data_IF_725613605710
#
_entry.id   IF_725613605710
#
_cell.length_a   1.000
_cell.length_b   1.000
_cell.length_c   1.000
_cell.angle_alpha   90.00
_cell.angle_beta   90.00
_cell.angle_gamma   90.00
#
_symmetry.space_group_name_H-M   'P 1'
#
loop_
_entity.id
_entity.type
_entity.pdbx_description
1 polymer ?
#
# COMPACT_ATOMS: atom_id res chain seq x y z
N UNK A 1 -0.14 6.33 -9.55
CA UNK A 1 0.04 5.07 -8.54
C UNK A 1 1.69 4.93 -8.05
N UNK A 2 1.73 4.40 -7.05
CA UNK A 2 2.75 3.77 -6.28
C UNK A 2 3.12 2.37 -5.78
N UNK A 3 4.06 1.62 -5.20
CA UNK A 3 4.48 0.58 -4.64
C UNK A 3 4.97 1.14 -3.47
N UNK A 4 4.13 1.04 -2.64
CA UNK A 4 4.66 1.37 -0.72
C UNK A 4 4.74 -0.08 -0.33
N UNK A 5 5.97 0.01 0.60
CA UNK A 5 6.57 -0.98 1.14
C UNK A 5 6.31 -0.04 2.63
N UNK A 6 5.44 -0.59 3.29
CA UNK A 6 5.42 -0.62 5.05
C UNK A 6 5.74 -1.63 5.87
N UNK A 7 6.54 -1.24 6.62
CA UNK A 7 7.45 -2.06 7.25
C UNK A 7 6.36 -1.98 8.82
N UNK A 8 5.59 -3.25 9.46
CA UNK A 8 5.19 -3.62 10.36
C UNK A 8 3.28 -4.00 9.49
N UNK A 9 2.63 -3.45 10.32
CA UNK A 9 1.34 -3.76 10.15
C UNK A 9 0.10 -2.76 10.92
N UNK A 10 -0.37 -1.89 9.62
CA UNK A 10 -1.03 -0.60 10.47
C UNK A 10 -2.86 -0.94 10.28
N UNK A 11 -2.40 -2.20 10.27
CA UNK A 11 -4.49 -2.87 10.15
C UNK A 11 -4.86 -2.23 9.04
N UNK A 12 -3.98 -2.65 7.57
CA UNK A 12 -4.83 -2.18 6.46
C UNK A 12 -5.03 -3.45 5.59
N UNK A 13 -5.95 -3.27 4.25
CA UNK A 13 -6.41 -4.41 3.44
C UNK A 13 -6.72 -4.06 2.40
N UNK A 14 -6.76 -4.26 1.03
CA UNK A 14 -7.06 -4.18 -0.42
C UNK A 14 -8.87 -3.14 -0.28
N UNK A 15 -8.10 -2.10 -0.84
CA UNK A 15 -9.44 -1.14 -0.56
C UNK A 15 -9.61 -0.02 0.80
N UNK A 16 -8.36 0.07 1.79
CA UNK A 16 -8.03 0.75 2.63
C UNK A 16 -8.04 2.07 2.09
N UNK A 17 -7.99 2.86 2.83
CA UNK A 17 -7.45 4.57 2.51
C UNK A 17 -6.94 4.87 3.61
N UNK A 18 -5.93 5.50 3.32
CA UNK A 18 -4.58 5.90 3.76
C UNK A 18 -4.43 7.19 3.59
N UNK A 19 -3.70 8.30 4.42
CA UNK A 19 -3.17 9.41 4.62
C UNK A 19 -1.50 8.79 4.55
N UNK A 20 -0.54 9.72 3.22
CA UNK A 20 0.65 9.17 3.49
C UNK A 20 1.62 10.72 3.31
N UNK A 21 2.21 11.44 3.68
CA UNK A 21 2.71 12.75 3.15
C UNK A 21 2.00 13.64 2.98
N UNK A 22 1.02 13.51 3.86
CA UNK A 22 -0.49 14.65 3.57
C UNK A 22 -1.50 14.48 1.89
N UNK A 23 -0.89 12.90 1.15
CA UNK A 23 -1.96 12.95 0.03
C UNK A 23 -3.07 11.49 0.79
N UNK A 24 -4.38 11.53 0.20
CA UNK A 24 -4.96 10.50 0.58
C UNK A 24 -5.04 9.24 -0.53
N UNK A 25 -4.42 7.87 -0.05
CA UNK A 25 -4.28 6.83 -1.28
C UNK A 25 -5.35 6.13 -0.64
N UNK A 26 -5.24 5.24 -1.69
CA UNK A 26 -6.52 4.01 -2.04
C UNK A 26 -5.47 3.02 -2.36
N UNK A 27 -5.34 2.04 -1.43
CA UNK A 27 -4.76 0.52 -1.35
C UNK A 27 -5.11 -0.38 -2.17
N UNK A 28 -4.97 -0.36 -3.72
CA UNK A 28 -5.77 -0.84 -4.46
C UNK A 28 -5.01 -2.79 -4.07
N UNK A 29 -3.70 -2.97 -3.71
CA UNK A 29 -3.17 -4.44 -3.75
C UNK A 29 -2.69 -4.00 -2.06
N UNK A 30 -2.20 -5.79 -1.84
CA UNK A 30 -1.50 -5.83 -1.17
C UNK A 30 -1.23 -7.12 -0.74
N UNK A 31 0.30 -6.87 -0.45
CA UNK A 31 0.96 -8.66 -0.10
C UNK A 31 1.78 -8.81 1.07
N UNK A 32 1.54 -9.38 2.13
CA UNK A 32 2.12 -9.94 3.42
C UNK A 32 3.16 -10.47 3.29
N UNK A 33 3.98 -9.63 3.47
CA UNK A 33 5.71 -10.61 3.16
C UNK A 33 6.38 -10.69 4.86
N UNK A 34 7.34 -11.88 4.81
CA UNK A 34 8.12 -11.89 5.91
C UNK A 34 7.56 -12.49 7.02
N UNK A 35 6.53 -13.56 7.06
CA UNK A 35 5.35 -14.08 8.25
C UNK A 35 6.64 -15.33 8.59
N UNK A 36 7.42 -15.93 7.64
CA UNK A 36 7.75 -17.35 7.69
C UNK A 36 9.56 -17.27 8.59
N UNK A 37 10.31 -17.02 7.53
CA UNK A 37 11.71 -16.03 7.63
C UNK A 37 11.96 -15.08 7.16
N UNK A 38 10.92 -13.54 7.76
CA UNK A 38 11.13 -12.47 7.39
C UNK A 38 12.10 -11.62 8.70
N UNK A 39 12.06 -10.73 8.74
CA UNK A 39 12.80 -9.37 10.06
C UNK A 39 11.42 -9.60 11.11
N UNK A 40 11.48 -8.88 12.32
CA UNK A 40 11.73 -9.10 13.26
C UNK A 40 9.49 -8.48 12.73
N UNK A 41 9.70 -7.72 11.82
CA UNK A 41 8.10 -6.92 11.91
C UNK A 41 7.88 -7.37 10.80
N UNK A 42 6.19 -7.89 10.15
CA UNK A 42 6.20 -8.08 8.80
C UNK A 42 6.08 -6.56 7.69
N UNK A 43 6.81 -7.19 6.24
CA UNK A 43 6.43 -6.23 5.58
C UNK A 43 5.26 -6.26 4.49
N UNK A 44 4.61 -5.31 4.39
CA UNK A 44 3.43 -4.97 3.56
C UNK A 44 3.56 -4.51 2.29
N UNK A 45 3.50 -5.12 1.30
CA UNK A 45 3.69 -4.45 -0.45
C UNK A 45 2.89 -4.10 -1.00
N UNK A 46 2.10 -2.87 -0.67
CA UNK A 46 1.07 -2.09 -1.16
C UNK A 46 1.38 -1.35 -2.36
N UNK A 47 -0.04 -1.64 -3.38
CA UNK A 47 0.16 -1.10 -4.30
C UNK A 47 -1.43 0.42 -4.04
N UNK A 48 -0.34 1.40 -4.39
CA UNK A 48 -1.52 2.71 -3.94
C UNK A 48 -1.42 3.67 -4.97
N UNK A 49 -2.15 4.52 -4.67
CA UNK A 49 -2.97 5.53 -5.42
C UNK A 49 -4.15 6.62 -5.61
N UNK A 50 -4.14 7.67 -5.73
CA UNK A 50 -5.36 8.72 -5.86
C UNK A 50 -6.94 7.68 -6.54
N UNK A 51 -7.90 7.21 -5.71
CA UNK A 51 -9.17 7.14 -6.17
C UNK A 51 -9.19 6.85 -7.46
N UNK A 52 -9.01 8.10 -8.32
CA UNK A 52 -9.43 8.10 -9.72
C UNK A 52 -8.41 7.23 -10.86
N UNK A 53 -7.42 6.33 -10.15
CA UNK A 53 -6.54 5.47 -11.26
C UNK A 53 -6.76 4.14 -10.54
N UNK A 54 -7.92 3.74 -9.44
CA UNK A 54 -8.79 2.39 -9.42
C UNK A 54 -8.83 1.93 -11.04
N UNK A 55 -9.53 2.26 -11.78
CA UNK A 55 -10.05 1.67 -13.12
C UNK A 55 -8.26 1.08 -13.78
N UNK A 56 -7.60 2.21 -13.81
CA UNK A 56 -5.96 2.11 -14.68
C UNK A 56 -5.53 0.78 -13.87
N UNK A 57 -5.71 0.47 -12.37
CA UNK A 57 -5.17 -0.51 -11.69
C UNK A 57 -6.13 -2.01 -12.15
N UNK A 58 -7.21 -1.61 -11.49
CA UNK A 58 -7.88 -2.99 -12.30
C UNK A 58 -7.94 -3.63 -13.98
N UNK A 59 -7.71 -2.65 -14.72
CA UNK A 59 -7.74 -2.96 -16.05
C UNK A 59 -6.26 -3.13 -16.61
N UNK A 60 -5.15 -2.98 -15.35
CA UNK A 60 -3.47 -3.29 -15.39
C UNK A 60 -3.28 -2.60 -16.74
N UNK A 61 -3.38 -1.15 -16.83
CA UNK A 61 -2.98 -0.25 -17.90
C UNK A 61 -1.86 0.58 -17.34
N UNK A 62 -0.95 -0.33 -17.14
CA UNK A 62 0.43 0.37 -16.12
C UNK A 62 1.28 -0.78 -16.50
N UNK A 63 2.48 -0.06 -16.03
CA UNK A 63 3.59 -1.25 -16.36
C UNK A 63 3.94 -1.13 -14.56
N UNK A 64 3.95 -2.36 -14.37
CA UNK A 64 4.09 -2.17 -12.83
C UNK A 64 5.86 -2.30 -12.35
N UNK A 65 6.86 -2.35 -13.15
CA UNK A 65 8.28 -1.73 -13.26
C UNK A 65 8.71 -0.61 -13.30
N UNK A 66 7.73 0.07 -13.46
CA UNK A 66 7.99 1.90 -13.67
C UNK A 66 7.05 2.36 -12.54
N UNK A 67 6.56 1.87 -11.73
CA UNK A 67 5.83 2.30 -10.58
C UNK A 67 7.23 2.71 -9.65
N UNK A 68 6.74 3.95 -9.31
CA UNK A 68 7.46 4.75 -7.93
C UNK A 68 7.66 3.46 -6.21
N UNK A 69 8.99 3.23 -5.87
CA UNK A 69 9.02 2.55 -4.70
C UNK A 69 9.46 3.27 -3.88
N UNK A 70 8.28 3.08 -2.60
CA UNK A 70 9.27 4.00 -0.90
C UNK A 70 8.90 3.30 -0.28
N UNK A 71 9.37 3.06 0.92
CA UNK A 71 9.22 2.10 1.75
C UNK A 71 9.04 3.48 3.28
N UNK A 72 8.27 3.01 4.47
CA UNK A 72 7.71 3.71 5.38
C UNK A 72 7.69 2.59 6.47
N UNK A 73 7.64 2.79 7.64
CA UNK A 73 6.98 2.30 8.56
C UNK A 73 5.66 2.80 9.24
N UNK A 74 5.14 1.62 9.48
CA UNK A 74 3.25 1.56 10.14
C UNK A 74 2.86 2.91 10.89
N UNK A 75 3.72 3.44 11.32
CA UNK A 75 3.54 4.00 12.56
C UNK A 75 3.76 5.55 12.24
N UNK A 76 4.03 5.99 10.44
CA UNK A 76 4.00 7.18 9.56
C UNK A 76 3.08 7.11 8.64
N UNK A 77 1.66 6.09 8.93
CA UNK A 77 0.80 6.06 8.40
C UNK A 77 -0.63 6.78 8.70
N UNK A 78 -1.21 7.23 8.29
CA UNK A 78 -2.67 7.42 9.35
C UNK A 78 -3.74 6.46 8.33
N UNK A 79 -4.31 5.84 8.89
CA UNK A 79 -5.60 4.66 8.41
C UNK A 79 -7.00 5.72 8.67
N UNK A 80 -7.15 6.71 7.06
CA UNK A 80 -8.58 6.97 6.89
C UNK A 80 -9.72 6.34 7.30
N UNK A 81 -9.57 4.80 6.32
CA UNK A 81 -10.85 3.89 6.04
C UNK A 81 -9.91 2.42 6.23
N UNK A 82 -10.07 2.05 7.11
CA UNK A 82 -10.08 0.32 7.01
C UNK A 82 -11.11 -0.63 6.91
N UNK A 83 -10.67 -1.06 5.18
CA UNK A 83 -11.71 -1.55 4.78
C UNK A 83 -11.81 -3.42 5.52
N UNK A 84 -13.05 -3.58 6.19
CA UNK A 84 -13.31 -4.87 6.42
C UNK A 84 -13.66 -5.99 6.06
#
# INVERSE_FOLDING_TARGET
MQKLIIRGDPGIRNGAVIEYEGEELVCFGINRQGDWHGPDRPQLWCTVGPADEEAVYERREYIPMFLDVETVDAEEIEVLQAKA
#
